data_IF_418566562642
#
_entry.id   IF_418566562642
#
_cell.length_a   1.000
_cell.length_b   1.000
_cell.length_c   1.000
_cell.angle_alpha   90.00
_cell.angle_beta   90.00
_cell.angle_gamma   90.00
#
_symmetry.space_group_name_H-M   'P 1'
#
loop_
_entity.id
_entity.type
_entity.pdbx_description
1 polymer ?
2 non-polymer ?
3 non-polymer ?
4 water ?
#
# COMPACT_ATOMS: atom_id res chain seq x y z
N UNK A 1 -15.64 -20.86 2.49
CA UNK A 1 -16.59 -20.21 3.44
C UNK A 1 -16.47 -18.70 3.33
N UNK A 2 -15.27 -18.19 3.62
CA UNK A 2 -15.06 -16.76 3.73
C UNK A 2 -15.26 -16.09 2.38
N UNK A 3 -15.67 -14.82 2.45
CA UNK A 3 -15.99 -14.05 1.28
C UNK A 3 -14.74 -13.35 0.78
N UNK A 4 -14.32 -13.64 -0.45
CA UNK A 4 -13.14 -12.99 -1.01
C UNK A 4 -13.50 -12.03 -2.13
N UNK A 5 -14.79 -11.73 -2.26
CA UNK A 5 -15.22 -10.71 -3.20
C UNK A 5 -14.72 -9.35 -2.75
N UNK A 6 -14.08 -8.64 -3.67
CA UNK A 6 -13.51 -7.34 -3.36
C UNK A 6 -14.59 -6.39 -2.85
N UNK A 7 -15.79 -6.54 -3.39
CA UNK A 7 -16.92 -5.71 -2.99
C UNK A 7 -17.33 -5.92 -1.53
N UNK A 8 -16.86 -7.00 -0.93
CA UNK A 8 -17.23 -7.33 0.44
C UNK A 8 -16.27 -6.74 1.46
N UNK A 9 -15.08 -6.33 1.01
CA UNK A 9 -14.01 -5.95 1.92
C UNK A 9 -14.35 -4.66 2.66
N UNK A 10 -14.25 -4.69 3.98
CA UNK A 10 -14.36 -3.50 4.80
C UNK A 10 -13.12 -2.63 4.66
N UNK A 11 -13.31 -1.32 4.76
CA UNK A 11 -12.18 -0.39 4.80
C UNK A 11 -12.35 0.57 5.97
N UNK A 12 -11.38 1.45 6.17
CA UNK A 12 -11.31 2.25 7.39
C UNK A 12 -12.44 3.25 7.47
N UNK A 13 -13.27 3.13 8.50
CA UNK A 13 -14.37 4.06 8.70
C UNK A 13 -13.85 5.47 8.97
N UNK A 14 -14.46 6.46 8.33
CA UNK A 14 -14.15 7.86 8.61
C UNK A 14 -12.67 8.17 8.43
N UNK A 15 -12.05 7.58 7.41
CA UNK A 15 -10.61 7.73 7.23
C UNK A 15 -10.20 9.20 7.25
N UNK A 16 -9.16 9.50 8.01
CA UNK A 16 -8.72 10.86 8.26
C UNK A 16 -7.38 11.11 7.56
N UNK A 17 -7.42 11.84 6.46
CA UNK A 17 -6.21 12.05 5.64
C UNK A 17 -5.13 12.75 6.45
N UNK A 18 -5.52 13.75 7.23
CA UNK A 18 -4.57 14.53 8.01
C UNK A 18 -3.82 13.66 9.00
N UNK A 19 -4.55 12.83 9.73
CA UNK A 19 -3.94 11.95 10.72
C UNK A 19 -3.00 10.94 10.07
N UNK A 20 -3.19 10.69 8.78
CA UNK A 20 -2.45 9.63 8.09
C UNK A 20 -1.16 10.17 7.50
N UNK A 21 -0.99 11.49 7.52
CA UNK A 21 0.15 12.12 6.88
C UNK A 21 1.46 11.73 7.55
N UNK A 22 2.56 11.87 6.83
CA UNK A 22 3.89 11.61 7.38
C UNK A 22 4.49 10.33 6.87
N UNK A 23 5.47 9.81 7.60
CA UNK A 23 6.33 8.75 7.11
C UNK A 23 5.76 7.38 7.48
N UNK A 24 5.66 6.52 6.48
CA UNK A 24 5.21 5.14 6.70
C UNK A 24 6.24 4.19 6.10
N UNK A 25 6.71 3.25 6.90
CA UNK A 25 7.67 2.26 6.44
C UNK A 25 6.94 0.98 6.08
N UNK A 26 7.16 0.50 4.86
CA UNK A 26 6.59 -0.76 4.44
C UNK A 26 7.29 -1.92 5.14
N UNK A 27 6.53 -2.66 5.92
CA UNK A 27 7.05 -3.83 6.65
C UNK A 27 6.86 -5.11 5.85
N UNK A 28 5.82 -5.12 5.02
CA UNK A 28 5.44 -6.33 4.29
C UNK A 28 4.65 -5.94 3.06
N UNK A 29 4.73 -6.77 2.03
CA UNK A 29 4.06 -6.51 0.77
C UNK A 29 3.54 -7.82 0.20
N UNK A 30 2.31 -7.78 -0.32
CA UNK A 30 1.83 -8.79 -1.26
C UNK A 30 1.97 -8.22 -2.66
N UNK A 31 2.72 -8.93 -3.50
CA UNK A 31 3.10 -8.42 -4.82
C UNK A 31 1.97 -8.64 -5.82
N UNK A 32 1.80 -7.70 -6.77
CA UNK A 32 0.98 -7.95 -7.93
C UNK A 32 1.78 -8.65 -9.01
N UNK A 33 1.15 -8.94 -10.14
CA UNK A 33 1.88 -9.41 -11.31
C UNK A 33 2.86 -8.33 -11.77
N UNK A 34 4.04 -8.75 -12.22
CA UNK A 34 5.08 -7.82 -12.62
C UNK A 34 5.40 -6.81 -11.52
N UNK A 35 5.93 -7.31 -10.41
CA UNK A 35 6.12 -6.46 -9.23
C UNK A 35 7.16 -5.38 -9.50
N UNK A 36 6.97 -4.24 -8.85
CA UNK A 36 7.82 -3.08 -9.09
C UNK A 36 8.69 -2.81 -7.87
N UNK A 37 8.10 -2.38 -6.77
CA UNK A 37 8.86 -2.05 -5.57
C UNK A 37 9.33 -3.30 -4.85
N UNK A 38 10.64 -3.40 -4.63
CA UNK A 38 11.24 -4.62 -4.11
C UNK A 38 11.42 -4.56 -2.60
N UNK A 39 12.25 -3.63 -2.12
CA UNK A 39 12.42 -3.44 -0.69
C UNK A 39 12.93 -2.04 -0.37
N UNK A 40 13.27 -1.81 0.89
CA UNK A 40 13.65 -0.48 1.35
C UNK A 40 12.59 0.55 1.02
N UNK A 41 11.33 0.16 1.17
CA UNK A 41 10.21 0.95 0.69
C UNK A 41 9.69 1.86 1.79
N UNK A 42 9.77 3.16 1.56
CA UNK A 42 9.32 4.15 2.53
C UNK A 42 8.43 5.18 1.83
N UNK A 43 7.27 5.44 2.41
CA UNK A 43 6.30 6.34 1.81
C UNK A 43 6.13 7.59 2.68
N UNK A 44 5.87 8.71 2.02
CA UNK A 44 5.60 9.97 2.71
C UNK A 44 4.28 10.54 2.24
N UNK A 45 3.31 10.60 3.14
CA UNK A 45 1.97 11.07 2.80
C UNK A 45 1.80 12.53 3.21
N UNK A 46 1.12 13.30 2.37
CA UNK A 46 0.74 14.67 2.70
C UNK A 46 -0.71 14.92 2.33
N UNK A 47 -1.30 15.93 2.96
CA UNK A 47 -2.58 16.46 2.51
C UNK A 47 -2.51 17.99 2.45
N UNK A 48 -3.04 18.56 1.37
CA UNK A 48 -3.02 20.01 1.20
C UNK A 48 -4.35 20.62 1.65
N UNK A 49 -4.44 21.94 1.55
CA UNK A 49 -5.51 22.70 2.21
C UNK A 49 -6.85 22.38 1.58
N UNK A 50 -6.84 21.94 0.32
CA UNK A 50 -8.06 21.59 -0.37
C UNK A 50 -8.54 20.21 0.07
N UNK A 51 -7.72 19.52 0.84
CA UNK A 51 -8.06 18.19 1.36
C UNK A 51 -7.55 17.08 0.47
N UNK A 52 -6.69 17.42 -0.48
CA UNK A 52 -6.20 16.45 -1.46
C UNK A 52 -4.98 15.73 -0.91
N UNK A 53 -5.06 14.41 -0.87
CA UNK A 53 -3.96 13.60 -0.39
C UNK A 53 -3.00 13.28 -1.53
N UNK A 54 -1.71 13.26 -1.21
CA UNK A 54 -0.69 12.86 -2.15
C UNK A 54 0.41 12.14 -1.39
N UNK A 55 1.36 11.56 -2.12
CA UNK A 55 2.44 10.82 -1.49
C UNK A 55 3.68 10.80 -2.37
N UNK A 56 4.82 10.57 -1.73
CA UNK A 56 6.02 10.13 -2.43
C UNK A 56 6.46 8.79 -1.86
N UNK A 57 7.25 8.05 -2.63
CA UNK A 57 7.81 6.81 -2.15
C UNK A 57 9.23 6.61 -2.67
N UNK A 58 10.08 6.08 -1.81
CA UNK A 58 11.40 5.61 -2.19
C UNK A 58 11.43 4.09 -2.03
N UNK A 59 12.16 3.41 -2.91
CA UNK A 59 12.41 1.99 -2.74
C UNK A 59 13.32 1.42 -3.82
N UNK A 60 14.02 0.35 -3.49
CA UNK A 60 14.76 -0.41 -4.48
C UNK A 60 13.80 -1.10 -5.44
N UNK A 61 14.03 -0.90 -6.73
CA UNK A 61 13.38 -1.72 -7.76
C UNK A 61 14.45 -2.38 -8.63
N UNK A 62 14.19 -3.62 -9.05
CA UNK A 62 15.16 -4.37 -9.82
C UNK A 62 14.62 -4.64 -11.23
N UNK A 63 14.96 -3.76 -12.16
CA UNK A 63 14.64 -3.96 -13.56
C UNK A 63 15.41 -5.15 -14.13
N UNK A 64 14.80 -5.84 -15.09
CA UNK A 64 15.23 -7.17 -15.47
C UNK A 64 16.66 -7.14 -16.00
N UNK A 65 17.28 -8.31 -16.11
CA UNK A 65 18.73 -8.44 -16.11
C UNK A 65 19.36 -7.88 -14.83
N UNK A 66 18.55 -7.74 -13.79
CA UNK A 66 19.04 -7.57 -12.44
C UNK A 66 19.88 -6.30 -12.28
N UNK A 67 19.38 -5.20 -12.80
CA UNK A 67 19.96 -3.89 -12.52
C UNK A 67 19.18 -3.18 -11.44
N UNK A 68 19.81 -2.98 -10.30
CA UNK A 68 19.16 -2.39 -9.14
C UNK A 68 19.20 -0.88 -9.22
N UNK A 69 18.10 -0.25 -8.84
CA UNK A 69 18.02 1.20 -8.77
C UNK A 69 17.04 1.58 -7.67
N UNK A 70 17.33 2.69 -6.99
CA UNK A 70 16.38 3.25 -6.05
C UNK A 70 15.37 4.14 -6.77
N UNK A 71 14.16 3.63 -6.94
CA UNK A 71 13.09 4.41 -7.56
C UNK A 71 12.62 5.53 -6.64
N UNK A 72 12.32 6.67 -7.24
CA UNK A 72 11.69 7.77 -6.54
C UNK A 72 10.33 8.03 -7.19
N UNK A 73 9.26 7.81 -6.44
CA UNK A 73 7.92 7.77 -7.01
C UNK A 73 7.04 8.87 -6.42
N UNK A 74 6.04 9.27 -7.20
CA UNK A 74 5.07 10.28 -6.78
C UNK A 74 3.67 9.73 -7.01
N UNK A 75 2.77 10.00 -6.07
CA UNK A 75 1.39 9.59 -6.19
C UNK A 75 0.43 10.69 -5.78
N UNK A 76 -0.67 10.83 -6.51
CA UNK A 76 -1.73 11.75 -6.12
C UNK A 76 -3.06 11.02 -6.08
N UNK A 77 -3.87 11.33 -5.07
CA UNK A 77 -5.05 10.53 -4.77
C UNK A 77 -6.31 11.31 -5.08
N UNK A 78 -7.15 10.75 -5.95
CA UNK A 78 -8.48 11.27 -6.19
C UNK A 78 -9.49 10.59 -5.28
N UNK A 79 -10.29 11.40 -4.59
CA UNK A 79 -11.27 10.90 -3.64
C UNK A 79 -12.39 10.15 -4.35
N UNK A 80 -12.98 9.19 -3.65
CA UNK A 80 -14.26 8.62 -4.06
C UNK A 80 -15.32 8.84 -3.00
N UNK A 81 -16.47 8.20 -3.19
CA UNK A 81 -17.60 8.36 -2.28
C UNK A 81 -17.30 7.73 -0.92
N UNK A 82 -16.33 6.82 -0.91
CA UNK A 82 -15.87 6.20 0.33
C UNK A 82 -14.59 6.89 0.78
N UNK A 83 -14.58 7.41 2.02
CA UNK A 83 -13.44 8.22 2.47
C UNK A 83 -12.13 7.44 2.52
N UNK A 84 -12.21 6.11 2.46
CA UNK A 84 -11.01 5.28 2.57
C UNK A 84 -10.59 4.67 1.24
N UNK A 85 -11.35 4.93 0.19
CA UNK A 85 -11.04 4.39 -1.13
C UNK A 85 -10.70 5.51 -2.11
N UNK A 86 -9.55 5.36 -2.77
CA UNK A 86 -9.02 6.40 -3.64
C UNK A 86 -8.65 5.82 -4.99
N UNK A 87 -8.52 6.68 -5.99
CA UNK A 87 -7.77 6.36 -7.19
C UNK A 87 -6.41 7.05 -7.12
N UNK A 88 -5.35 6.25 -7.26
CA UNK A 88 -3.99 6.78 -7.16
C UNK A 88 -3.33 6.82 -8.53
N UNK A 89 -3.15 8.02 -9.05
CA UNK A 89 -2.25 8.24 -10.19
C UNK A 89 -0.81 8.31 -9.71
N UNK A 90 0.07 7.54 -10.33
CA UNK A 90 1.46 7.50 -9.89
C UNK A 90 2.43 7.50 -11.06
N UNK A 91 3.62 8.04 -10.81
CA UNK A 91 4.69 8.04 -11.80
C UNK A 91 6.02 8.15 -11.07
N UNK A 92 7.11 7.96 -11.82
CA UNK A 92 8.45 8.18 -11.28
C UNK A 92 8.97 9.55 -11.64
N UNK A 93 9.87 10.07 -10.82
CA UNK A 93 10.52 11.33 -11.14
C UNK A 93 11.31 11.19 -12.43
N UNK A 94 11.78 9.98 -12.70
CA UNK A 94 12.36 9.66 -14.01
C UNK A 94 11.29 9.12 -14.94
N UNK A 95 11.36 9.54 -16.20
CA UNK A 95 10.27 9.29 -17.15
C UNK A 95 10.03 7.80 -17.32
N UNK A 96 11.10 7.01 -17.21
CA UNK A 96 11.08 5.62 -17.65
C UNK A 96 10.55 4.71 -16.56
N UNK A 97 10.51 5.22 -15.32
CA UNK A 97 9.90 4.48 -14.22
C UNK A 97 8.42 4.22 -14.51
N UNK A 98 7.92 3.12 -13.96
CA UNK A 98 6.53 2.71 -14.17
C UNK A 98 5.55 3.83 -13.79
N UNK A 99 4.58 4.08 -14.66
CA UNK A 99 3.47 4.96 -14.34
C UNK A 99 2.16 4.18 -14.39
N UNK A 100 1.12 4.73 -13.78
CA UNK A 100 -0.21 4.13 -13.89
C UNK A 100 -1.23 4.76 -12.97
N UNK A 101 -2.38 4.11 -12.88
CA UNK A 101 -3.45 4.52 -11.97
C UNK A 101 -4.06 3.30 -11.33
N UNK A 102 -3.94 3.21 -10.00
CA UNK A 102 -4.43 2.07 -9.25
C UNK A 102 -5.48 2.52 -8.23
N UNK A 103 -6.47 1.68 -8.00
CA UNK A 103 -7.26 1.78 -6.78
C UNK A 103 -6.32 1.76 -5.58
N UNK A 104 -6.64 2.56 -4.57
CA UNK A 104 -5.84 2.62 -3.36
C UNK A 104 -6.77 2.68 -2.16
N UNK A 105 -6.87 1.57 -1.44
CA UNK A 105 -7.79 1.46 -0.31
C UNK A 105 -7.00 1.43 0.99
N UNK A 106 -7.40 2.28 1.93
CA UNK A 106 -6.94 2.13 3.31
C UNK A 106 -7.85 1.18 4.06
N UNK A 107 -7.42 -0.07 4.17
CA UNK A 107 -8.27 -1.12 4.70
C UNK A 107 -8.41 -0.95 6.21
N UNK A 108 -7.30 -0.64 6.88
CA UNK A 108 -7.33 -0.32 8.29
C UNK A 108 -6.10 0.49 8.67
N UNK A 109 -6.23 1.29 9.72
CA UNK A 109 -5.11 1.99 10.31
C UNK A 109 -5.53 2.49 11.69
N UNK A 110 -4.56 2.68 12.57
CA UNK A 110 -4.76 3.44 13.80
C UNK A 110 -3.95 4.73 13.78
N UNK A 111 -3.39 5.05 12.62
CA UNK A 111 -2.80 6.35 12.33
C UNK A 111 -1.40 6.52 12.91
N UNK A 112 -1.18 6.03 14.12
CA UNK A 112 0.09 6.29 14.80
C UNK A 112 0.96 5.05 14.94
N UNK A 113 0.48 3.90 14.46
CA UNK A 113 1.23 2.65 14.59
C UNK A 113 1.30 1.85 13.30
N UNK A 114 0.14 1.49 12.74
CA UNK A 114 0.08 0.57 11.60
C UNK A 114 -0.90 1.05 10.55
N UNK A 115 -0.68 0.63 9.30
CA UNK A 115 -1.67 0.79 8.25
C UNK A 115 -1.66 -0.45 7.37
N UNK A 116 -2.86 -0.82 6.90
CA UNK A 116 -3.00 -1.85 5.87
C UNK A 116 -3.63 -1.25 4.62
N UNK A 117 -2.90 -1.34 3.51
CA UNK A 117 -3.34 -0.80 2.23
C UNK A 117 -3.66 -1.96 1.28
N UNK A 118 -4.52 -1.70 0.30
CA UNK A 118 -4.93 -2.72 -0.65
C UNK A 118 -5.25 -2.09 -2.00
N UNK A 119 -4.86 -2.79 -3.06
CA UNK A 119 -5.26 -2.42 -4.41
C UNK A 119 -5.62 -3.66 -5.20
N UNK A 120 -6.83 -3.71 -5.72
CA UNK A 120 -7.14 -4.67 -6.79
C UNK A 120 -7.08 -4.00 -8.15
N UNK A 121 -6.10 -4.41 -8.94
CA UNK A 121 -5.91 -3.85 -10.28
C UNK A 121 -6.89 -4.42 -11.30
N UNK A 122 -7.36 -5.64 -11.05
CA UNK A 122 -8.20 -6.34 -12.02
C UNK A 122 -9.04 -7.40 -11.32
N UNK A 123 -10.35 -7.37 -11.53
CA UNK A 123 -11.24 -8.34 -10.90
C UNK A 123 -11.28 -9.63 -11.69
N UNK A 124 -11.51 -10.73 -10.98
CA UNK A 124 -12.04 -11.94 -11.58
C UNK A 124 -13.53 -11.83 -11.85
N UNK A 125 -14.03 -12.74 -12.68
CA UNK A 125 -15.41 -12.68 -13.12
C UNK A 125 -16.38 -13.06 -11.99
N UNK A 126 -15.84 -13.57 -10.89
CA UNK A 126 -16.64 -13.91 -9.71
C UNK A 126 -16.50 -12.86 -8.61
N UNK A 127 -15.84 -11.75 -8.94
CA UNK A 127 -15.76 -10.62 -8.02
C UNK A 127 -14.57 -10.66 -7.09
N UNK A 128 -13.85 -11.78 -7.07
CA UNK A 128 -12.56 -11.84 -6.38
C UNK A 128 -11.51 -11.09 -7.20
N UNK A 129 -10.35 -10.85 -6.62
CA UNK A 129 -9.33 -10.09 -7.31
C UNK A 129 -8.41 -11.00 -8.11
N UNK A 130 -8.21 -10.65 -9.38
CA UNK A 130 -7.31 -11.39 -10.26
C UNK A 130 -5.86 -10.94 -10.09
N UNK A 131 -5.67 -9.68 -9.70
CA UNK A 131 -4.34 -9.11 -9.61
C UNK A 131 -4.33 -8.02 -8.55
N UNK A 132 -3.84 -8.37 -7.36
CA UNK A 132 -3.89 -7.48 -6.22
C UNK A 132 -2.49 -7.16 -5.72
N UNK A 133 -2.34 -6.04 -5.03
CA UNK A 133 -1.23 -5.87 -4.12
C UNK A 133 -1.66 -5.22 -2.82
N UNK A 134 -0.79 -5.32 -1.82
CA UNK A 134 -1.09 -4.82 -0.49
C UNK A 134 0.20 -4.53 0.26
N UNK A 135 0.25 -3.36 0.89
CA UNK A 135 1.34 -3.00 1.78
C UNK A 135 0.84 -2.99 3.22
N UNK A 136 1.67 -3.52 4.12
CA UNK A 136 1.54 -3.22 5.53
C UNK A 136 2.59 -2.19 5.92
N UNK A 137 2.14 -1.08 6.49
CA UNK A 137 3.03 0.01 6.87
C UNK A 137 3.16 0.10 8.38
N UNK A 138 4.34 0.50 8.83
CA UNK A 138 4.58 0.82 10.24
C UNK A 138 5.13 2.23 10.36
N UNK A 139 4.75 2.94 11.42
CA UNK A 139 5.39 4.24 11.71
C UNK A 139 6.83 4.04 12.16
N UNK A 140 7.08 2.95 12.88
CA UNK A 140 8.42 2.61 13.36
C UNK A 140 9.07 1.63 12.39
N UNK A 141 10.25 2.00 11.85
CA UNK A 141 10.89 1.14 10.86
C UNK A 141 11.39 -0.18 11.43
N UNK A 142 11.40 -0.30 12.76
CA UNK A 142 11.81 -1.53 13.41
C UNK A 142 10.64 -2.50 13.61
N UNK A 143 9.43 -2.09 13.23
CA UNK A 143 8.32 -3.02 13.09
C UNK A 143 7.16 -2.69 14.02
N UNK A 144 6.10 -3.48 13.91
CA UNK A 144 4.88 -3.26 14.70
C UNK A 144 5.01 -3.88 16.08
N UNK A 145 4.34 -3.28 17.08
CA UNK A 145 4.14 -3.96 18.35
C UNK A 145 3.18 -5.13 18.22
N UNK A 146 3.22 -6.08 19.16
CA UNK A 146 2.44 -7.31 19.01
C UNK A 146 0.94 -7.08 18.83
N UNK A 147 0.36 -6.12 19.55
CA UNK A 147 -1.09 -5.90 19.44
C UNK A 147 -1.45 -5.47 18.02
N UNK A 148 -0.62 -4.62 17.41
CA UNK A 148 -0.86 -4.17 16.05
C UNK A 148 -0.61 -5.30 15.05
N UNK A 149 0.47 -6.05 15.26
CA UNK A 149 0.76 -7.21 14.42
C UNK A 149 -0.44 -8.14 14.34
N UNK A 150 -1.09 -8.38 15.48
CA UNK A 150 -2.19 -9.33 15.53
C UNK A 150 -3.43 -8.80 14.81
N UNK A 151 -3.69 -7.50 14.94
CA UNK A 151 -4.76 -6.86 14.19
C UNK A 151 -4.50 -6.96 12.70
N UNK A 152 -3.26 -6.65 12.30
CA UNK A 152 -2.89 -6.68 10.89
C UNK A 152 -3.08 -8.08 10.30
N UNK A 153 -2.69 -9.11 11.03
CA UNK A 153 -2.86 -10.48 10.55
C UNK A 153 -4.33 -10.78 10.27
N UNK A 154 -5.20 -10.31 11.15
CA UNK A 154 -6.64 -10.46 10.93
C UNK A 154 -7.10 -9.78 9.64
N UNK A 155 -6.63 -8.56 9.40
CA UNK A 155 -6.98 -7.83 8.19
C UNK A 155 -6.43 -8.51 6.94
N UNK A 156 -5.20 -9.02 7.05
CA UNK A 156 -4.61 -9.77 5.94
C UNK A 156 -5.48 -10.97 5.56
N UNK A 157 -5.99 -11.65 6.57
CA UNK A 157 -6.85 -12.81 6.34
C UNK A 157 -8.17 -12.38 5.69
N UNK A 158 -8.72 -11.26 6.15
CA UNK A 158 -9.99 -10.77 5.62
C UNK A 158 -9.87 -10.36 4.16
N UNK A 159 -8.68 -9.96 3.74
CA UNK A 159 -8.42 -9.64 2.34
C UNK A 159 -8.11 -10.89 1.51
N UNK A 160 -8.11 -12.05 2.16
CA UNK A 160 -7.74 -13.31 1.51
C UNK A 160 -6.32 -13.30 0.99
N UNK A 161 -5.43 -12.65 1.74
CA UNK A 161 -4.03 -12.49 1.32
C UNK A 161 -3.01 -13.01 2.34
N UNK A 162 -3.47 -13.57 3.45
CA UNK A 162 -2.61 -13.73 4.62
C UNK A 162 -1.41 -14.64 4.35
N UNK A 163 -1.54 -15.54 3.39
CA UNK A 163 -0.47 -16.49 3.08
C UNK A 163 0.56 -15.92 2.11
N UNK A 164 0.31 -14.71 1.61
CA UNK A 164 0.94 -14.27 0.35
C UNK A 164 1.83 -13.04 0.50
N UNK A 165 2.14 -12.65 1.73
CA UNK A 165 3.02 -11.50 1.95
C UNK A 165 4.47 -11.93 2.06
N UNK A 166 5.37 -11.01 1.75
CA UNK A 166 6.76 -11.16 2.12
C UNK A 166 7.23 -9.92 2.88
N UNK A 167 8.24 -10.11 3.71
CA UNK A 167 8.76 -9.04 4.53
C UNK A 167 9.59 -8.09 3.68
N UNK A 168 9.51 -6.80 4.01
CA UNK A 168 10.31 -5.78 3.36
C UNK A 168 11.48 -5.38 4.24
N UNK A 169 12.70 -5.59 3.76
CA UNK A 169 13.89 -5.24 4.51
C UNK A 169 14.25 -3.77 4.32
N UNK A 170 14.82 -3.18 5.37
CA UNK A 170 15.38 -1.84 5.31
C UNK A 170 16.83 -1.86 5.76
N UNK A 171 17.73 -1.54 4.83
CA UNK A 171 19.16 -1.63 5.10
C UNK A 171 19.92 -0.46 4.50
N UNK A 172 19.23 0.68 4.35
CA UNK A 172 19.87 1.92 3.95
C UNK A 172 20.28 1.94 2.49
N UNK A 173 19.72 1.03 1.70
CA UNK A 173 20.14 0.89 0.30
C UNK A 173 19.97 2.21 -0.45
N UNK A 174 18.95 2.97 -0.08
CA UNK A 174 18.62 4.21 -0.77
C UNK A 174 19.26 5.41 -0.08
N UNK A 175 19.11 6.59 -0.69
X LIG B 1 5.27 -1.96 -6.04
X LIG B 1 4.52 -3.65 -7.29
X LIG B 1 4.40 -2.52 -6.73
X LIG B 1 3.08 -1.79 -6.97
X LIG B 1 3.17 -0.44 -6.25
X LIG B 1 4.22 0.40 -6.98
X LIG B 1 3.54 1.71 -7.35
X LIG B 1 3.27 2.50 -6.08
X LIG B 1 3.98 3.87 -6.27
X LIG B 1 2.92 4.89 -5.90
X LIG B 1 3.46 5.73 -4.75
X LIG B 1 3.27 4.86 -3.54
X LIG B 1 2.09 5.45 -2.77
X LIG B 1 2.10 4.65 -1.46
X LIG C 1 0.20 -17.78 6.50
X LIG D 1 0.14 -13.83 16.16
#
# INVERSE_FOLDING_TARGET
ERDCRVSSFRVKENFDKARFSGTWYAMAKKDPEGLFLQDNIVAEFSVDETGQMSATAKGRVRLLNNWDVCADMVGTFTDTEDPAKFKMKYWGVASFLQKGNDDHWIVDTDYDTYAVQYSCRLLNLDGTCADSYSFVFSRDPNGLPPEAQKIVRQRQEELCLARQYRLIVHNGYCDGRSERNL
DAO O1 O2 C1 C2 C3 C4 C5 C6 C7 C8 C9 C10 C11 C12
CL CL
CL CL
#
